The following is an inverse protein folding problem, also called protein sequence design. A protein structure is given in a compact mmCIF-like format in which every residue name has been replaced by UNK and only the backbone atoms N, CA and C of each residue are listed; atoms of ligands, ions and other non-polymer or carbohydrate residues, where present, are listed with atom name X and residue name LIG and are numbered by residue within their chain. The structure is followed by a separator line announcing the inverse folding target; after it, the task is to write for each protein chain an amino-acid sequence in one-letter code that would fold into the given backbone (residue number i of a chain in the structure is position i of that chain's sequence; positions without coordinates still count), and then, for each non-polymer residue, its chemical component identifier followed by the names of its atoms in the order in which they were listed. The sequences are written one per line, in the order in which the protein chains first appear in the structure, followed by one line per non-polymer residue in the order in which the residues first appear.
data_IF_293060242716
#
_entry.id   IF_293060242716
#
_cell.length_a   1.000
_cell.length_b   1.000
_cell.length_c   1.000
_cell.angle_alpha   90.00
_cell.angle_beta   90.00
_cell.angle_gamma   90.00
#
_symmetry.space_group_name_H-M   'P 1'
#
loop_
_entity.id
_entity.type
_entity.pdbx_description
1 polymer ?
#
# COMPACT_ATOMS: atom_id res chain seq x y z
N UNK A 1 -1.21 14.27 -8.65
CA UNK A 1 -0.28 13.06 -8.08
C UNK A 1 0.38 12.80 -8.99
N UNK A 2 -0.12 11.50 -9.89
CA UNK A 2 0.63 10.45 -10.69
C UNK A 2 1.28 11.19 -11.92
N UNK A 3 0.25 12.14 -12.45
CA UNK A 3 0.99 12.88 -13.74
C UNK A 3 2.53 13.77 -13.49
N UNK A 4 3.26 13.59 -12.16
CA UNK A 4 4.32 14.12 -12.07
C UNK A 4 5.26 12.98 -12.13
N UNK A 5 5.17 11.71 -11.94
CA UNK A 5 5.87 10.59 -12.19
C UNK A 5 5.59 9.62 -12.63
N UNK A 6 5.90 9.67 -14.20
CA UNK A 6 5.39 8.95 -15.47
C UNK A 6 6.18 7.17 -15.35
N UNK A 7 7.03 7.23 -14.24
CA UNK A 7 7.53 5.89 -14.22
C UNK A 7 7.33 4.88 -12.72
N UNK A 8 5.99 5.70 -12.46
CA UNK A 8 5.22 4.93 -11.61
C UNK A 8 4.05 4.39 -12.36
N UNK A 9 3.74 4.61 -13.69
CA UNK A 9 2.59 4.60 -14.80
C UNK A 9 2.84 3.67 -15.70
N UNK A 10 3.89 2.93 -15.57
CA UNK A 10 4.41 1.58 -16.16
C UNK A 10 3.52 0.72 -17.04
N UNK A 11 4.04 0.48 -17.94
CA UNK A 11 3.31 -0.83 -18.81
C UNK A 11 2.54 -1.93 -17.74
N UNK A 12 3.75 -2.11 -17.05
CA UNK A 12 3.44 -3.75 -16.64
C UNK A 12 2.24 -3.48 -15.09
N UNK A 13 2.24 -1.87 -14.70
CA UNK A 13 1.06 -1.46 -13.83
C UNK A 13 0.15 -1.55 -14.55
N UNK A 14 -0.02 -1.42 -15.70
CA UNK A 14 -1.64 -1.51 -16.54
C UNK A 14 -2.09 -2.86 -17.18
N UNK A 15 -0.85 -3.82 -17.12
CA UNK A 15 -1.09 -5.26 -17.21
C UNK A 15 -1.87 -5.50 -15.86
N UNK A 16 -1.32 -5.17 -14.88
CA UNK A 16 -1.73 -5.33 -13.55
C UNK A 16 -2.85 -5.30 -13.36
N UNK A 17 -3.44 -4.23 -13.90
CA UNK A 17 -4.65 -3.14 -13.33
C UNK A 17 -5.69 -3.95 -14.19
N UNK A 18 -5.47 -4.72 -15.61
CA UNK A 18 -6.35 -5.76 -16.61
C UNK A 18 -6.39 -6.70 -15.63
N UNK A 19 -5.49 -7.39 -15.59
CA UNK A 19 -5.56 -8.49 -15.13
C UNK A 19 -6.42 -8.53 -13.57
N UNK A 20 -5.99 -7.45 -12.45
CA UNK A 20 -7.27 -6.95 -11.50
C UNK A 20 -8.55 -7.17 -12.03
N UNK A 21 -9.01 -6.75 -12.99
CA UNK A 21 -10.69 -6.05 -13.39
C UNK A 21 -10.44 -7.83 -13.82
N UNK A 22 -9.97 -8.67 -14.38
CA UNK A 22 -10.83 -9.95 -15.25
C UNK A 22 -10.30 -10.71 -13.69
N UNK A 23 -10.03 -10.61 -13.12
CA UNK A 23 -10.12 -11.20 -11.66
C UNK A 23 -11.36 -10.83 -10.68
N UNK A 24 -11.43 -9.80 -10.70
CA UNK A 24 -12.34 -9.36 -9.93
C UNK A 24 -13.76 -9.55 -10.93
N UNK A 25 -14.13 -8.96 -11.40
CA UNK A 25 -14.73 -9.51 -12.44
C UNK A 25 -14.91 -11.58 -12.63
N UNK A 26 -14.49 -12.46 -12.04
CA UNK A 26 -14.49 -13.72 -11.95
C UNK A 26 -15.22 -13.38 -10.44
N UNK A 27 -14.62 -13.42 -9.29
CA UNK A 27 -15.28 -12.71 -8.14
C UNK A 27 -16.81 -12.51 -8.28
N UNK A 28 -16.73 -11.34 -8.69
CA UNK A 28 -18.27 -10.86 -8.91
C UNK A 28 -19.40 -11.77 -9.17
N UNK A 29 -18.44 -13.01 -10.20
CA UNK A 29 -18.92 -13.72 -11.28
C UNK A 29 -20.08 -14.73 -10.26
N UNK A 30 -18.82 -15.19 -9.12
CA UNK A 30 -18.92 -16.52 -8.43
C UNK A 30 -19.77 -16.13 -7.35
N UNK A 31 -19.97 -14.73 -6.97
CA UNK A 31 -21.32 -13.73 -5.58
C UNK A 31 -22.73 -14.26 -7.16
N UNK A 32 -22.33 -14.14 -8.24
CA UNK A 32 -23.68 -14.31 -8.86
C UNK A 32 -24.27 -15.33 -8.90
N UNK A 33 -23.61 -16.03 -9.25
CA UNK A 33 -23.84 -17.77 -9.31
C UNK A 33 -24.37 -18.45 -7.91
N UNK A 34 -23.66 -18.18 -6.96
CA UNK A 34 -24.34 -18.62 -4.95
C UNK A 34 -25.59 -17.40 -5.02
N UNK A 35 -25.67 -16.35 -5.15
CA UNK A 35 -27.08 -15.70 -5.18
C UNK A 35 -28.02 -16.02 -5.63
N UNK A 36 -27.94 -16.59 -7.05
CA UNK A 36 -28.58 -17.42 -8.12
C UNK A 36 -29.47 -18.61 -7.28
N UNK A 37 -28.04 -19.54 -6.73
CA UNK A 37 -28.87 -20.47 -6.30
C UNK A 37 -29.85 -20.42 -5.00
N UNK A 38 -29.19 -19.77 -3.86
CA UNK A 38 -29.81 -19.08 -3.15
C UNK A 38 -31.40 -18.70 -3.08
N UNK A 39 -31.53 -17.57 -4.19
CA UNK A 39 -32.86 -17.38 -4.99
C UNK A 39 -33.75 -18.42 -5.33
N UNK A 40 -33.42 -19.33 -5.74
CA UNK A 40 -33.73 -20.83 -6.57
C UNK A 40 -34.59 -21.76 -5.48
N UNK A 41 -33.13 -21.87 -4.63
CA UNK A 41 -34.17 -22.44 -3.15
C UNK A 41 -35.29 -22.26 -2.48
N UNK A 42 -35.42 -20.88 -2.61
CA UNK A 42 -36.79 -20.24 -2.03
C UNK A 42 -38.08 -20.38 -2.91
N UNK A 43 -37.24 -21.04 -4.47
CA UNK A 43 -38.62 -21.23 -5.06
C UNK A 43 -38.66 -22.29 -5.32
N UNK A 44 -37.97 -23.35 -5.12
CA UNK A 44 -38.14 -24.90 -5.21
C UNK A 44 -37.29 -25.27 -6.48
N UNK A 45 -36.61 -24.13 -7.36
CA UNK A 45 -35.91 -24.78 -8.55
C UNK A 45 -34.14 -24.52 -8.59
N UNK A 46 -33.96 -25.70 -7.93
CA UNK A 46 -32.42 -25.66 -7.83
C UNK A 46 -31.93 -26.30 -9.04
N UNK A 47 -30.91 -25.26 -9.97
CA UNK A 47 -30.00 -25.39 -11.11
C UNK A 47 -28.57 -26.00 -10.74
N UNK A 48 -28.57 -26.96 -10.60
CA UNK A 48 -27.31 -27.64 -10.68
C UNK A 48 -25.77 -27.27 -11.43
N UNK A 49 -26.27 -26.53 -12.94
CA UNK A 49 -25.56 -25.42 -13.01
C UNK A 49 -24.40 -24.88 -12.69
N UNK A 50 -25.97 -23.90 -11.64
CA UNK A 50 -25.03 -22.85 -11.06
C UNK A 50 -24.07 -23.05 -10.62
N UNK A 51 -24.17 -24.45 -9.62
CA UNK A 51 -23.21 -24.96 -7.88
C UNK A 51 -22.22 -25.35 -8.64
N UNK A 52 -22.25 -25.70 -10.31
CA UNK A 52 -20.60 -26.13 -11.15
C UNK A 52 -20.20 -24.89 -11.12
N UNK A 53 -20.86 -23.53 -11.91
CA UNK A 53 -20.08 -22.55 -12.34
C UNK A 53 -19.36 -21.98 -10.85
N UNK A 54 -19.91 -21.94 -9.42
CA UNK A 54 -19.75 -21.32 -8.74
C UNK A 54 -18.31 -22.45 -8.06
N UNK A 55 -17.94 -23.60 -7.85
CA UNK A 55 -16.63 -24.18 -8.10
C UNK A 55 -15.84 -23.64 -8.72
N UNK A 56 -16.32 -24.19 -10.04
CA UNK A 56 -15.48 -23.51 -11.45
C UNK A 56 -14.63 -22.17 -10.65
N UNK A 57 -15.86 -20.90 -10.86
CA UNK A 57 -15.22 -19.83 -10.11
C UNK A 57 -13.70 -19.45 -9.60
N UNK A 58 -14.26 -20.22 -8.30
CA UNK A 58 -12.87 -20.45 -6.91
C UNK A 58 -11.76 -21.17 -7.54
N UNK A 59 -11.62 -21.20 -8.39
CA UNK A 59 -10.82 -22.42 -9.23
C UNK A 59 -9.84 -21.42 -10.23
N UNK A 60 -11.01 -20.75 -11.33
CA UNK A 60 -10.58 -20.25 -12.16
C UNK A 60 -9.64 -18.74 -11.48
N UNK A 61 -10.56 -18.15 -10.78
CA UNK A 61 -9.66 -16.67 -10.09
C UNK A 61 -8.28 -17.09 -10.10
N UNK A 62 -7.78 -17.85 -9.31
CA UNK A 62 -6.44 -17.57 -9.12
C UNK A 62 -5.44 -18.16 -10.20
N UNK A 63 -5.58 -18.12 -11.97
CA UNK A 63 -4.95 -18.51 -12.46
C UNK A 63 -5.16 -15.88 -12.81
N UNK A 64 -6.10 -15.35 -12.96
CA UNK A 64 -5.33 -13.91 -13.11
C UNK A 64 -4.35 -13.43 -11.56
N UNK A 65 -5.17 -14.00 -10.38
CA UNK A 65 -4.63 -13.58 -9.58
C UNK A 65 -3.27 -13.56 -9.77
N UNK A 66 -2.62 -15.45 -9.95
CA UNK A 66 -1.16 -14.99 -10.23
C UNK A 66 -0.38 -14.39 -11.03
N UNK A 67 -0.97 -14.29 -11.87
CA UNK A 67 -0.36 -12.68 -13.53
C UNK A 67 -0.48 -11.34 -12.06
N UNK A 68 -1.31 -11.09 -11.91
CA UNK A 68 -1.70 -9.60 -10.88
C UNK A 68 -0.13 -10.29 -10.43
N UNK A 69 -0.28 -10.84 -8.99
CA UNK A 69 1.17 -10.97 -8.44
C UNK A 69 2.69 -10.53 -8.89
N UNK A 70 2.78 -11.32 -10.27
CA UNK A 70 3.91 -11.42 -11.11
C UNK A 70 4.18 -10.27 -11.98
N UNK A 71 3.15 -9.74 -12.20
CA UNK A 71 3.05 -8.10 -12.89
C UNK A 71 3.05 -7.38 -12.20
N UNK A 72 2.64 -7.31 -10.82
CA UNK A 72 2.94 -6.08 -9.70
C UNK A 72 4.50 -6.27 -9.29
N UNK A 73 5.07 -7.06 -9.09
CA UNK A 73 6.58 -7.38 -8.97
C UNK A 73 7.34 -6.72 -9.59
N UNK A 74 6.83 -7.28 -10.99
CA UNK A 74 8.01 -6.65 -12.35
C UNK A 74 7.71 -5.02 -12.34
N UNK A 75 6.19 -4.31 -12.10
CA UNK A 75 6.28 -2.98 -11.69
C UNK A 75 7.30 -2.20 -11.17
N UNK A 76 6.75 -2.65 -9.81
CA UNK A 76 7.41 -2.38 -8.52
C UNK A 76 9.26 -2.08 -8.90
N UNK A 77 9.50 -3.32 -9.68
CA UNK A 77 11.08 -3.04 -10.22
C UNK A 77 11.41 -2.02 -11.30
N UNK A 78 10.64 -2.22 -12.12
CA UNK A 78 10.83 -1.14 -13.35
C UNK A 78 10.40 0.43 -12.92
N UNK A 79 9.82 0.73 -12.01
CA UNK A 79 9.31 2.11 -11.38
C UNK A 79 10.63 2.18 -10.50
N UNK A 80 11.28 1.87 -9.82
CA UNK A 80 12.46 1.61 -9.04
C UNK A 80 13.83 1.85 -9.62
N UNK A 81 13.66 1.60 -10.87
CA UNK A 81 14.58 1.72 -11.68
C UNK A 81 14.78 2.97 -12.59
N UNK A 82 13.42 3.16 -12.84
CA UNK A 82 13.29 4.42 -13.54
C UNK A 82 13.46 5.70 -12.14
N UNK A 83 13.24 5.64 -10.91
CA UNK A 83 13.42 6.27 -10.16
C UNK A 83 15.60 6.81 -9.99
N UNK A 84 16.16 5.46 -9.96
CA UNK A 84 17.51 5.49 -9.78
C UNK A 84 18.03 6.39 -11.15
N UNK A 85 17.46 6.47 -12.11
CA UNK A 85 18.04 6.62 -13.73
C UNK A 85 17.91 8.19 -13.16
N UNK A 86 16.54 8.55 -13.20
CA UNK A 86 16.23 9.82 -12.47
C UNK A 86 17.19 10.64 -11.43
N UNK A 87 17.24 9.91 -10.47
CA UNK A 87 18.03 10.43 -9.74
C UNK A 87 19.49 10.98 -9.93
N UNK A 88 20.32 10.16 -10.77
CA UNK A 88 21.58 9.74 -11.44
C UNK A 88 21.47 11.01 -12.61
N UNK A 89 20.68 10.94 -13.53
CA UNK A 89 20.01 12.50 -14.06
C UNK A 89 20.24 13.32 -13.43
N UNK A 90 19.63 13.72 -12.38
CA UNK A 90 19.56 15.30 -11.77
C UNK A 90 21.03 15.50 -10.88
N UNK A 91 21.69 14.51 -10.26
CA UNK A 91 22.82 14.36 -9.48
C UNK A 91 24.20 15.03 -10.86
N UNK A 92 24.14 13.80 -11.73
CA UNK A 92 25.62 13.67 -12.31
C UNK A 92 25.53 14.73 -13.04
N UNK A 93 27.61 14.75 -12.83
CA UNK A 93 27.92 16.68 -12.94
C UNK A 93 27.65 17.13 -12.10
N UNK A 94 26.98 17.40 -11.02
CA UNK A 94 26.75 18.13 -9.97
C UNK A 94 27.64 18.72 -8.63
N UNK A 95 28.98 18.98 -9.06
CA UNK A 95 30.39 18.88 -7.85
C UNK A 95 29.95 19.58 -6.99
N UNK A 96 28.88 21.29 -6.61
CA UNK A 96 28.11 22.09 -6.09
C UNK A 96 27.42 21.13 -4.40
N UNK A 97 27.08 20.23 -4.87
CA UNK A 97 26.62 19.40 -3.81
C UNK A 97 27.54 18.27 -3.41
N UNK A 98 28.76 18.40 -3.48
CA UNK A 98 29.63 17.28 -3.00
C UNK A 98 30.14 17.68 -1.65
N UNK A 99 30.13 18.72 -1.32
CA UNK A 99 30.53 19.76 0.43
C UNK A 99 29.74 19.30 1.41
N UNK A 100 28.51 18.93 1.09
CA UNK A 100 27.58 18.96 2.18
C UNK A 100 26.82 18.12 2.76
N UNK A 101 27.70 17.34 3.09
CA UNK A 101 27.20 16.18 3.87
C UNK A 101 26.09 15.46 4.61
N UNK A 102 25.56 16.55 4.80
CA UNK A 102 23.68 16.39 5.41
C UNK A 102 22.99 15.80 4.14
N UNK A 103 23.40 16.77 3.06
CA UNK A 103 23.06 16.64 1.82
C UNK A 103 22.56 15.05 1.05
N UNK A 104 23.90 15.00 1.05
CA UNK A 104 24.62 13.83 0.48
C UNK A 104 24.06 12.34 1.43
N UNK A 105 24.52 12.28 3.02
CA UNK A 105 23.90 10.92 3.70
C UNK A 105 22.43 11.03 3.56
N UNK A 106 21.66 12.22 3.41
CA UNK A 106 20.40 12.04 3.50
C UNK A 106 19.71 11.64 1.71
N UNK A 107 20.18 12.02 0.80
CA UNK A 107 19.78 11.67 -0.53
C UNK A 107 20.64 10.28 -0.49
N UNK A 108 21.78 9.57 -0.12
CA UNK A 108 22.24 8.39 0.06
C UNK A 108 21.22 7.73 0.52
N UNK A 109 20.49 7.64 1.65
CA UNK A 109 19.69 7.13 2.84
C UNK A 109 18.26 6.94 1.92
N UNK A 110 18.05 7.87 1.10
CA UNK A 110 17.07 7.98 0.37
C UNK A 110 16.53 7.36 -0.70
N UNK A 111 17.94 7.55 -1.19
CA UNK A 111 18.14 6.06 -2.65
C UNK A 111 18.71 5.00 -2.50
N UNK A 112 19.05 4.40 -1.19
CA UNK A 112 19.37 2.96 -0.91
C UNK A 112 17.93 1.95 -0.20
N UNK A 113 17.36 2.45 0.80
CA UNK A 113 16.65 1.90 0.99
C UNK A 113 15.14 2.88 1.22
N UNK A 114 15.00 4.25 1.48
CA UNK A 114 13.61 4.25 1.58
C UNK A 114 13.15 4.33 0.53
N UNK A 115 13.75 4.72 -0.74
CA UNK A 115 12.99 4.71 -2.28
C UNK A 115 12.60 3.56 -2.57
N UNK A 116 13.34 2.59 -2.12
CA UNK A 116 12.35 1.46 -2.93
C UNK A 116 11.36 1.18 -1.58
N UNK A 117 11.28 0.84 -1.02
CA UNK A 117 10.11 0.80 0.27
C UNK A 117 9.18 1.73 0.18
N UNK A 118 9.22 2.99 -0.39
CA UNK A 118 8.00 4.04 -0.16
C UNK A 118 7.72 3.72 -1.71
N UNK A 119 8.12 2.93 -3.20
CA UNK A 119 7.18 2.81 -4.14
C UNK A 119 6.75 1.48 -3.64
N UNK A 120 7.06 0.11 -3.82
CA UNK A 120 6.91 -0.78 -2.66
C UNK A 120 5.07 -0.51 -2.10
N UNK A 121 5.14 0.02 -1.20
CA UNK A 121 4.20 0.56 -0.07
C UNK A 121 3.17 0.93 -0.89
N UNK A 122 3.84 2.43 -1.57
CA UNK A 122 2.90 3.05 -2.66
C UNK A 122 2.31 2.04 -3.81
N UNK A 123 2.81 1.28 -4.18
CA UNK A 123 2.25 0.70 -5.43
C UNK A 123 1.38 -0.67 -5.01
N UNK A 124 1.64 -1.16 -3.83
CA UNK A 124 0.79 -2.02 -3.50
C UNK A 124 -0.53 -1.44 -2.31
N UNK A 125 -0.58 -0.26 -1.95
CA UNK A 125 -1.65 -0.01 -1.37
C UNK A 125 -2.31 0.46 -2.72
N UNK A 126 -2.17 1.20 -3.61
CA UNK A 126 -2.92 1.37 -5.03
C UNK A 126 -3.32 0.12 -5.00
N UNK A 127 -2.77 -0.96 -5.41
CA UNK A 127 -3.37 -2.43 -5.65
C UNK A 127 -4.46 -3.31 -4.87
N UNK A 128 -4.27 -2.34 -3.55
CA UNK A 128 -5.38 -2.88 -2.52
C UNK A 128 -6.26 -1.81 -2.75
N UNK A 129 -6.15 -0.63 -2.77
CA UNK A 129 -7.55 0.10 -2.52
C UNK A 129 -8.39 -0.24 -3.88
N UNK A 130 -7.55 -0.11 -5.32
CA UNK A 130 -8.08 -0.34 -6.13
C UNK A 130 -8.79 -1.80 -5.82
N UNK A 131 -7.91 -3.11 -5.53
CA UNK A 131 -8.58 -4.06 -5.55
C UNK A 131 -10.37 -4.43 -4.80
N UNK A 132 -9.76 -3.48 -3.69
CA UNK A 132 -11.54 -3.66 -2.41
C UNK A 132 -12.73 -2.49 -3.18
N UNK A 133 -12.09 -1.82 -3.91
CA UNK A 133 -13.29 -0.58 -4.63
C UNK A 133 -14.06 -1.75 -5.47
N UNK A 134 -13.16 -2.31 -6.73
CA UNK A 134 -13.42 -2.96 -7.92
C UNK A 134 -14.77 -3.98 -7.04
N UNK A 135 -13.86 -4.76 -5.93
CA UNK A 135 -14.64 -6.10 -5.21
C UNK A 135 -16.02 -5.53 -5.03
N UNK A 136 -15.90 -4.29 -4.03
CA UNK A 136 -17.35 -3.90 -3.76
C UNK A 136 -18.22 -2.99 -4.76
N UNK A 137 -18.24 -2.54 -5.64
CA UNK A 137 -18.86 -2.27 -6.78
C UNK A 137 -19.46 -2.91 -7.01
N UNK A 138 -18.69 -3.95 -7.70
CA UNK A 138 -19.15 -4.97 -8.53
C UNK A 138 -19.94 -6.24 -7.68
N UNK A 139 -19.66 -6.88 -6.30
CA UNK A 139 -20.46 -7.51 -5.69
C UNK A 139 -22.05 -6.73 -5.28
N UNK A 140 -21.40 -5.76 -5.46
CA UNK A 140 -23.10 -4.46 -4.74
C UNK A 140 -23.97 -4.62 -6.19
N UNK A 141 -23.29 -4.42 -7.04
CA UNK A 141 -24.04 -4.60 -8.72
C UNK A 141 -24.65 -6.16 -8.36
N UNK A 142 -23.87 -7.18 -8.75
CA UNK A 142 -24.55 -8.40 -8.17
C UNK A 142 -26.06 -8.77 -7.62
N UNK A 143 -25.57 -8.11 -6.52
CA UNK A 143 -26.76 -7.74 -5.54
C UNK A 143 -28.18 -7.15 -6.01
N UNK A 144 -28.27 -6.54 -6.44
CA UNK A 144 -29.14 -5.42 -7.65
C UNK A 144 -30.06 -6.43 -8.00
N UNK A 145 -28.99 -7.11 -8.66
CA UNK A 145 -29.08 -7.85 -10.01
C UNK A 145 -29.92 -8.92 -9.66
N UNK A 146 -29.44 -9.58 -8.60
CA UNK A 146 -30.26 -11.04 -8.14
C UNK A 146 -31.27 -10.79 -6.95
N UNK A 147 -31.40 -10.39 -5.98
CA UNK A 147 -32.07 -9.54 -5.03
C UNK A 147 -32.98 -8.39 -5.20
N UNK A 148 -34.11 -8.32 -4.10
CA UNK A 148 -35.06 -7.28 -4.27
C UNK A 148 -34.51 -5.77 -4.17
N UNK A 149 -35.08 -4.82 -4.45
CA UNK A 149 -34.21 -3.53 -4.50
C UNK A 149 -33.94 -2.95 -2.43
N UNK A 150 -34.88 -3.69 -1.87
CA UNK A 150 -35.07 -3.79 -0.48
C UNK A 150 -33.82 -4.13 0.44
N UNK A 151 -33.20 -4.75 0.36
CA UNK A 151 -31.97 -5.46 0.77
C UNK A 151 -30.04 -4.32 0.24
N UNK A 152 -30.88 -3.69 -0.78
CA UNK A 152 -29.47 -2.07 -1.55
C UNK A 152 -29.73 -1.04 -0.54
N UNK A 153 -30.83 -0.98 0.33
CA UNK A 153 -31.12 0.01 1.39
C UNK A 153 -30.03 -0.06 2.47
N UNK A 154 -30.09 -1.70 2.49
CA UNK A 154 -28.54 -2.28 3.67
C UNK A 154 -27.61 -1.88 3.42
N UNK A 155 -27.37 -2.01 2.46
CA UNK A 155 -25.51 -1.95 1.42
C UNK A 155 -24.88 -0.44 1.83
N UNK A 156 -26.12 0.47 0.99
CA UNK A 156 -26.01 1.65 1.07
C UNK A 156 -25.66 2.33 2.63
N UNK A 157 -26.53 2.00 3.49
CA UNK A 157 -26.42 2.21 4.80
C UNK A 157 -24.61 1.58 5.85
N UNK A 158 -24.06 0.21 5.15
CA UNK A 158 -23.06 -0.16 5.45
C UNK A 158 -21.89 -0.03 4.85
N UNK A 159 -22.11 0.88 3.64
CA UNK A 159 -21.25 1.95 3.41
C UNK A 159 -20.67 2.77 3.99
N UNK A 160 -22.00 3.74 4.08
CA UNK A 160 -21.85 5.08 4.83
C UNK A 160 -21.54 4.79 5.91
N UNK A 161 -21.20 3.58 7.02
CA UNK A 161 -20.77 3.44 8.53
C UNK A 161 -19.61 3.56 8.34
N UNK A 162 -19.48 2.52 7.42
CA UNK A 162 -17.76 2.08 7.11
C UNK A 162 -16.79 3.32 6.79
N UNK A 163 -17.37 4.00 5.83
CA UNK A 163 -16.30 5.57 5.05
C UNK A 163 -16.30 6.64 6.25
N UNK A 164 -17.34 6.89 6.69
CA UNK A 164 -17.70 7.48 8.40
C UNK A 164 -16.89 7.00 9.21
N UNK A 165 -16.67 6.04 9.59
CA UNK A 165 -15.76 5.41 10.84
C UNK A 165 -14.08 5.41 10.34
N UNK A 166 -13.84 5.45 9.13
CA UNK A 166 -12.77 5.96 8.77
C UNK A 166 -12.32 7.00 8.21
N UNK A 167 -13.18 7.53 8.12
CA UNK A 167 -12.73 9.67 8.30
C UNK A 167 -12.47 9.57 9.37
N UNK A 168 -12.90 9.24 10.21
CA UNK A 168 -13.07 9.45 11.75
C UNK A 168 -11.01 9.30 12.39
N UNK A 169 -10.17 8.55 11.58
CA UNK A 169 -8.84 8.22 11.59
C UNK A 169 -7.89 9.08 10.96
N UNK A 170 -8.41 10.20 10.16
CA UNK A 170 -7.69 11.34 9.41
C UNK A 170 -6.39 12.26 10.03
N UNK A 171 -5.86 11.75 11.31
CA UNK A 171 -4.76 12.24 12.13
C UNK A 171 -3.30 11.32 11.65
N UNK A 172 -3.74 10.21 10.93
CA UNK A 172 -1.92 9.31 10.38
C UNK A 172 -1.28 9.98 9.71
N UNK A 173 -1.88 11.31 8.96
CA UNK A 173 -0.78 12.08 7.77
C UNK A 173 0.59 12.51 8.65
N UNK A 174 0.05 13.24 9.93
CA UNK A 174 0.86 13.44 10.87
C UNK A 174 2.11 12.75 11.39
N UNK A 175 1.32 12.02 11.81
CA UNK A 175 2.29 10.43 12.96
C UNK A 175 3.42 9.90 11.73
N UNK A 176 2.39 9.81 10.50
CA UNK A 176 3.20 8.93 9.48
C UNK A 176 4.50 9.85 9.16
N UNK A 177 4.38 11.17 8.80
CA UNK A 177 5.02 12.55 8.21
C UNK A 177 6.37 12.36 9.40
N UNK A 178 5.96 12.30 10.31
CA UNK A 178 7.14 12.25 12.10
C UNK A 178 7.50 11.43 12.47
N UNK A 179 7.22 10.15 12.14
CA UNK A 179 7.96 8.82 12.23
C UNK A 179 8.87 8.78 10.99
N UNK A 180 8.43 9.48 9.93
CA UNK A 180 9.49 9.17 8.60
C UNK A 180 10.93 10.13 8.93
N UNK A 181 10.31 11.31 9.53
CA UNK A 181 11.18 12.38 9.70
C UNK A 181 11.93 11.72 10.97
N UNK A 182 11.47 11.53 11.98
CA UNK A 182 12.73 10.52 13.09
C UNK A 182 13.57 9.67 12.31
N UNK A 183 13.08 8.59 11.21
CA UNK A 183 13.99 7.22 11.06
C UNK A 183 14.75 8.11 10.38
N UNK A 184 14.82 9.13 9.69
CA UNK A 184 15.47 10.06 8.97
C UNK A 184 17.16 10.13 9.71
N UNK A 185 16.45 10.97 10.65
CA UNK A 185 17.39 11.29 11.47
C UNK A 185 18.09 10.60 12.08
N UNK A 186 17.29 9.52 12.97
CA UNK A 186 18.06 8.10 13.29
C UNK A 186 18.99 7.65 12.93
N UNK A 187 19.16 7.32 11.31
CA UNK A 187 19.89 6.79 10.26
C UNK A 187 20.94 7.46 10.08
N UNK A 188 20.84 9.08 9.97
CA UNK A 188 22.00 9.98 10.14
C UNK A 188 22.81 10.50 11.32
N UNK A 189 22.47 10.12 12.21
CA UNK A 189 22.80 9.73 13.67
C UNK A 189 23.87 8.55 13.68
N UNK A 190 23.55 7.36 13.28
CA UNK A 190 23.84 5.74 13.18
C UNK A 190 24.89 6.11 12.69
N UNK A 191 25.10 6.80 11.06
CA UNK A 191 26.31 6.98 10.29
C UNK A 191 27.37 7.54 11.22
N UNK A 192 26.81 8.76 11.38
CA UNK A 192 28.21 9.18 12.86
C UNK A 192 28.77 8.87 13.71
N UNK A 193 27.47 7.53 14.43
CA UNK A 193 27.65 6.65 15.77
C UNK A 193 29.51 6.49 14.97
N UNK A 194 29.26 5.48 13.39
CA UNK A 194 30.39 4.91 13.59
C UNK A 194 31.49 5.00 13.58
N UNK A 195 31.81 6.35 12.75
CA UNK A 195 32.70 7.07 12.73
C UNK A 195 33.46 7.27 14.07
N UNK A 196 32.03 7.93 15.07
CA UNK A 196 32.34 7.89 16.93
C UNK A 196 33.24 7.17 17.47
N UNK A 197 32.55 5.40 17.54
CA UNK A 197 33.19 4.69 17.74
C UNK A 197 34.42 4.12 17.33
N UNK A 198 34.64 3.75 16.39
CA UNK A 198 35.78 3.42 15.86
C UNK A 198 36.87 4.67 15.56
N UNK A 199 36.95 6.14 15.85
CA UNK A 199 38.18 6.88 16.24
C UNK A 199 38.09 6.79 18.30
N UNK A 200 37.43 6.47 18.60
CA UNK A 200 37.54 6.06 20.30
C UNK A 200 37.66 7.64 20.86
N UNK A 201 36.72 8.35 20.19
CA UNK A 201 36.63 9.96 21.07
C UNK A 201 35.70 9.88 22.55
N UNK A 202 35.71 10.12 22.90
CA UNK A 202 35.31 9.89 24.18
C UNK A 202 34.05 11.19 24.30
N UNK A 203 34.58 12.34 24.18
CA UNK A 203 33.69 13.24 24.22
C UNK A 203 32.50 13.13 23.40
N UNK A 204 32.62 12.27 22.32
CA UNK A 204 31.49 12.40 21.08
C UNK A 204 30.63 11.65 21.90
N UNK A 205 31.37 10.16 21.98
CA UNK A 205 30.26 9.30 22.66
C UNK A 205 29.30 10.13 23.98
N UNK A 206 29.45 10.48 24.54
CA UNK A 206 28.41 11.11 25.33
C UNK A 206 27.39 12.07 24.71
N UNK A 207 27.86 13.03 24.06
CA UNK A 207 26.90 13.31 23.14
C UNK A 207 25.26 12.30 21.88
N UNK A 208 26.24 11.54 21.51
CA UNK A 208 25.55 10.20 20.86
C UNK A 208 24.67 9.95 21.46
N UNK A 209 25.18 9.67 22.72
CA UNK A 209 24.47 8.93 23.79
C UNK A 209 23.04 9.08 24.38
N UNK A 210 23.33 10.49 24.51
CA UNK A 210 22.27 11.87 25.35
C UNK A 210 21.23 11.92 23.93
N UNK A 211 21.39 11.87 22.65
CA UNK A 211 20.52 12.12 21.72
C UNK A 211 19.72 10.94 21.47
N UNK A 212 20.34 9.66 21.36
CA UNK A 212 20.22 8.51 21.17
C UNK A 212 18.65 8.28 22.02
N UNK A 213 19.01 8.25 23.46
CA UNK A 213 17.95 8.77 24.44
C UNK A 213 16.92 9.18 24.23
N UNK A 214 17.36 10.47 23.59
CA UNK A 214 16.44 11.50 23.48
C UNK A 214 14.93 11.12 22.16
N UNK A 215 15.80 10.70 21.42
CA UNK A 215 15.58 9.82 19.84
C UNK A 215 14.35 8.61 20.59
N UNK A 216 15.01 8.20 21.32
CA UNK A 216 14.23 6.67 21.79
C UNK A 216 13.21 6.93 22.34
N UNK A 217 13.40 7.81 23.60
CA UNK A 217 12.25 8.13 24.93
C UNK A 217 10.96 9.32 24.00
N UNK A 218 11.19 9.83 22.88
CA UNK A 218 9.99 10.06 22.10
C UNK A 218 9.40 8.97 21.13
N UNK A 219 9.09 7.94 22.14
CA UNK A 219 8.03 7.31 21.35
C UNK A 219 6.48 8.20 21.39
N UNK A 220 5.97 8.29 19.55
CA UNK A 220 4.71 8.35 19.65
C UNK A 220 3.45 8.63 21.19
N UNK A 221 3.04 9.43 21.04
CA UNK A 221 2.65 10.30 22.30
C UNK A 221 1.32 9.39 23.10
N UNK A 222 1.76 8.08 23.50
CA UNK A 222 1.09 6.58 24.19
C UNK A 222 1.51 7.14 25.34
N UNK A 223 1.05 7.80 26.20
CA UNK A 223 1.20 7.93 27.81
C UNK A 223 -0.36 9.13 27.97
N UNK A 224 -1.51 8.08 28.29
CA UNK A 224 -2.53 8.30 29.31
C UNK A 224 -3.85 8.00 28.43
N UNK A 225 -4.10 6.69 28.54
CA UNK A 225 -5.02 5.88 29.13
C UNK A 225 -4.83 4.31 29.88
N UNK A 226 -4.50 4.88 30.72
CA UNK A 226 -4.93 3.87 31.54
C UNK A 226 -5.17 4.86 33.33
N UNK A 227 -6.34 4.72 33.63
CA UNK A 227 -7.07 4.81 34.73
C UNK A 227 -7.84 6.05 35.10
N UNK A 228 -9.38 5.03 34.60
CA UNK A 228 -10.88 5.44 35.76
C UNK A 228 -12.04 4.69 35.05
#
# INVERSE_FOLDING_TARGET
MFTKYPYLLNTELKITALCLCIQQLIVASSTYFIARLAAGVGQGEISMLYAVLFVISLVVVYVPAYFCMVYLERAKYTAWLGYIKRFEDKFLGRVGFYPDDTTKQTSLAMLSQESKATIDSTLNTLFEISSLLLNIVLNILVFVLVLDSSILLGYVVGVLLAFCYLNQFGKLDKIAKDAQNNRLNLIAWLNRAWDNVVLGNQYSQHIYQTHLKINLIKPSGLMCIVSR
#
